data_IF_554898852472
#
_entry.id   IF_554898852472
#
_cell.length_a   1.000
_cell.length_b   1.000
_cell.length_c   1.000
_cell.angle_alpha   90.00
_cell.angle_beta   90.00
_cell.angle_gamma   90.00
#
_symmetry.space_group_name_H-M   'P 1'
#
loop_
_entity.id
_entity.type
_entity.pdbx_description
1 polymer ?
#
# COMPACT_ATOMS: atom_id res chain seq x y z
N UNK A 1 2.51 8.39 7.03
CA UNK A 1 3.34 6.92 7.17
C UNK A 1 3.25 6.29 6.06
N UNK A 2 2.57 5.01 5.73
CA UNK A 2 2.24 4.53 4.59
C UNK A 2 2.45 5.59 3.24
N UNK A 3 1.66 6.45 2.89
CA UNK A 3 1.24 6.94 1.64
C UNK A 3 2.51 7.80 1.41
N UNK A 4 3.51 8.67 2.96
CA UNK A 4 4.50 9.33 2.85
C UNK A 4 5.71 8.79 2.58
N UNK A 5 5.73 7.61 2.44
CA UNK A 5 6.59 7.02 2.43
C UNK A 5 6.95 6.48 0.82
N UNK A 6 5.63 6.47 0.01
CA UNK A 6 5.50 6.92 -1.38
C UNK A 6 6.01 7.95 -1.93
N UNK A 7 5.34 9.06 -1.67
CA UNK A 7 5.21 10.37 -2.15
C UNK A 7 6.69 11.12 -1.58
N UNK A 8 7.76 10.73 -0.52
CA UNK A 8 8.67 11.42 -0.14
C UNK A 8 9.82 10.33 -0.64
N UNK A 9 9.69 9.36 -1.40
CA UNK A 9 11.09 8.68 -1.35
C UNK A 9 11.77 7.77 -0.33
N UNK A 10 10.63 7.34 0.52
CA UNK A 10 11.46 7.08 1.94
C UNK A 10 12.34 5.65 1.54
N UNK A 11 13.58 5.83 2.07
CA UNK A 11 14.59 4.78 1.52
C UNK A 11 15.48 4.01 2.39
N UNK A 12 16.43 2.98 3.05
CA UNK A 12 17.09 2.61 3.16
C UNK A 12 18.52 2.69 2.10
N UNK A 13 18.49 3.00 0.81
CA UNK A 13 19.32 2.58 -0.33
C UNK A 13 20.05 3.96 -0.70
N UNK A 14 20.08 5.01 0.66
CA UNK A 14 20.92 5.87 0.69
C UNK A 14 20.90 6.98 -0.84
N UNK A 15 19.78 6.96 -1.32
CA UNK A 15 19.24 7.51 -2.83
C UNK A 15 18.56 9.00 -1.98
N UNK A 16 18.49 10.14 -2.90
CA UNK A 16 18.15 11.46 -2.69
C UNK A 16 16.06 11.26 -3.07
N UNK A 17 15.35 11.63 -2.60
CA UNK A 17 14.09 11.51 -2.87
C UNK A 17 13.68 12.67 -4.13
N UNK A 18 13.34 12.01 -5.26
CA UNK A 18 13.15 12.91 -6.62
C UNK A 18 11.65 12.47 -6.80
N UNK A 19 10.71 12.11 -6.08
CA UNK A 19 9.14 11.84 -5.98
C UNK A 19 8.96 12.65 -6.06
N UNK A 20 7.80 13.51 -7.48
CA UNK A 20 6.99 14.84 -7.37
C UNK A 20 6.04 14.50 -7.07
N UNK A 21 5.15 12.81 -6.84
CA UNK A 21 4.06 12.77 -6.43
C UNK A 21 3.99 12.97 -5.12
N UNK A 22 1.95 13.32 -4.61
CA UNK A 22 1.78 14.30 -3.93
C UNK A 22 0.23 13.29 -3.38
N UNK A 23 0.38 13.03 -1.85
CA UNK A 23 -1.12 12.93 -1.33
C UNK A 23 -1.39 13.91 -0.02
N UNK A 24 -2.73 13.95 -0.22
CA UNK A 24 -3.11 14.83 0.68
C UNK A 24 -4.45 13.97 1.93
N UNK A 25 -4.62 13.90 3.23
CA UNK A 25 -5.41 13.30 3.71
C UNK A 25 -6.75 14.16 3.70
N UNK A 26 -8.30 14.14 3.63
CA UNK A 26 -9.11 14.96 3.19
C UNK A 26 -9.97 14.92 4.41
N UNK A 27 -9.78 14.42 5.18
CA UNK A 27 -10.42 13.54 6.35
C UNK A 27 -10.80 12.45 6.60
N UNK A 28 -11.66 12.00 7.77
CA UNK A 28 -12.73 10.84 7.83
C UNK A 28 -13.31 10.87 7.18
N UNK A 29 -14.16 9.97 6.94
CA UNK A 29 -15.43 9.84 5.65
C UNK A 29 -15.95 8.79 6.57
N UNK A 30 -17.34 8.53 6.15
CA UNK A 30 -18.37 7.40 6.59
C UNK A 30 -18.78 6.30 5.84
N UNK A 31 -17.97 6.70 4.21
CA UNK A 31 -18.04 6.09 2.98
C UNK A 31 -17.47 4.89 3.20
N UNK A 32 -17.57 3.95 2.84
CA UNK A 32 -17.15 2.75 2.79
C UNK A 32 -15.83 2.80 1.80
N UNK A 33 -14.84 1.79 2.14
CA UNK A 33 -14.43 1.57 0.59
C UNK A 33 -14.75 0.38 -0.44
N UNK A 34 -14.57 1.04 -1.61
CA UNK A 34 -15.40 0.20 -2.94
C UNK A 34 -14.61 -0.89 -3.40
N UNK A 35 -14.02 -1.61 -2.85
CA UNK A 35 -13.83 -3.38 -2.70
C UNK A 35 -14.56 -4.04 -2.17
N UNK A 36 -15.03 -5.22 -2.91
CA UNK A 36 -16.07 -5.94 -2.54
C UNK A 36 -15.60 -7.25 -1.37
N UNK A 37 -16.36 -7.58 -0.88
CA UNK A 37 -15.56 -8.87 0.74
C UNK A 37 -15.28 -9.79 -0.39
N UNK A 38 -15.83 -10.07 -1.83
CA UNK A 38 -15.04 -11.21 -2.42
C UNK A 38 -13.92 -10.87 -2.95
N UNK A 39 -13.08 -9.50 -2.88
CA UNK A 39 -12.10 -8.88 -3.27
C UNK A 39 -12.05 -8.69 -4.84
N UNK A 40 -12.90 -8.16 -5.08
CA UNK A 40 -12.96 -7.68 -6.04
C UNK A 40 -13.90 -5.97 -5.99
N UNK A 41 -12.79 -5.60 -7.11
CA UNK A 41 -13.00 -3.42 -6.99
C UNK A 41 -14.40 -3.12 -7.64
N UNK A 42 -15.30 -2.56 -6.96
CA UNK A 42 -16.53 -2.13 -7.32
C UNK A 42 -16.27 -0.95 -8.17
N UNK A 43 -17.61 -0.27 -8.45
CA UNK A 43 -17.88 1.14 -9.29
C UNK A 43 -16.75 2.18 -8.35
N UNK A 44 -16.23 2.84 -9.12
CA UNK A 44 -15.76 4.77 -8.46
C UNK A 44 -17.40 5.24 -8.21
N UNK A 45 -16.75 5.81 -7.27
CA UNK A 45 -17.52 6.68 -6.75
C UNK A 45 -17.06 8.30 -6.48
N UNK A 46 -16.16 8.63 -6.77
CA UNK A 46 -15.50 10.13 -7.09
C UNK A 46 -14.95 10.07 -5.43
N UNK A 47 -14.38 8.95 -4.93
CA UNK A 47 -13.87 9.59 -3.48
C UNK A 47 -12.69 8.42 -2.88
N UNK A 48 -11.68 9.02 -2.69
CA UNK A 48 -10.62 8.00 -2.26
C UNK A 48 -11.00 7.17 -0.71
N UNK A 49 -10.86 6.19 -0.54
CA UNK A 49 -11.11 5.74 0.86
C UNK A 49 -9.94 4.64 1.55
N UNK A 50 -9.50 4.88 2.32
CA UNK A 50 -8.02 3.86 2.94
C UNK A 50 -9.17 3.15 4.30
N UNK A 51 -9.00 1.80 4.66
CA UNK A 51 -9.66 1.88 5.94
C UNK A 51 -10.02 0.12 6.04
N UNK A 52 -10.47 -0.27 7.09
CA UNK A 52 -10.20 -1.80 7.87
C UNK A 52 -11.77 -2.45 7.18
N UNK A 53 -11.98 -3.92 6.87
CA UNK A 53 -13.41 -4.43 6.20
C UNK A 53 -12.55 -5.55 6.07
N UNK A 54 -13.97 -6.31 5.41
CA UNK A 54 -13.87 -7.84 4.89
C UNK A 54 -12.88 -7.92 3.51
N UNK A 55 -11.86 -8.99 3.28
CA UNK A 55 -11.77 -9.53 2.44
C UNK A 55 -11.97 -11.16 2.10
N UNK A 56 -11.45 -11.33 0.95
CA UNK A 56 -11.25 -12.56 1.02
C UNK A 56 -10.60 -13.21 1.74
N UNK A 57 -9.88 -14.14 2.59
CA UNK A 57 -9.12 -14.90 3.65
C UNK A 57 -7.58 -14.99 3.02
N UNK A 58 -7.46 -15.05 1.74
CA UNK A 58 -5.92 -15.01 1.29
C UNK A 58 -5.35 -14.08 0.66
N UNK A 59 -6.19 -12.32 1.36
CA UNK A 59 -5.85 -11.07 0.94
C UNK A 59 -5.40 -10.55 2.12
N UNK A 60 -4.48 -10.11 2.76
CA UNK A 60 -4.03 -9.26 4.18
C UNK A 60 -4.56 -7.76 3.72
N UNK A 61 -4.39 -7.48 1.92
CA UNK A 61 -4.93 -5.96 2.35
C UNK A 61 -5.20 -5.97 0.51
N UNK A 62 -5.70 -5.18 0.44
CA UNK A 62 -6.04 -4.97 -1.57
C UNK A 62 -6.10 -3.19 -1.61
N UNK A 63 -5.16 -2.91 -2.84
CA UNK A 63 -5.84 -1.36 -3.61
C UNK A 63 -6.48 -1.73 -4.87
N UNK A 64 -7.52 -0.96 -4.97
CA UNK A 64 -8.16 -1.19 -6.03
C UNK A 64 -8.19 0.66 -6.55
N UNK A 65 -7.51 0.99 -7.93
CA UNK A 65 -7.69 2.20 -8.70
C UNK A 65 -7.81 2.25 -9.68
N UNK A 66 -8.37 3.59 -10.02
CA UNK A 66 -9.38 3.83 -11.55
C UNK A 66 -8.77 5.01 -11.95
N UNK A 67 -8.22 4.47 -13.64
CA UNK A 67 -7.59 5.78 -14.10
C UNK A 67 -8.11 6.37 -15.15
N UNK A 68 -8.26 7.27 -15.53
CA UNK A 68 -8.32 8.40 -16.49
C UNK A 68 -7.23 9.38 -17.30
N UNK A 69 -7.36 8.89 -18.60
CA UNK A 69 -6.12 9.87 -19.49
C UNK A 69 -4.90 9.18 -18.50
N UNK A 70 -4.51 7.39 -18.47
CA UNK A 70 -3.10 7.30 -17.83
C UNK A 70 -3.02 7.81 -16.83
N UNK A 71 -3.98 8.76 -15.56
CA UNK A 71 -3.51 8.74 -14.30
C UNK A 71 -4.50 7.91 -13.27
N UNK A 72 -4.05 7.86 -12.54
CA UNK A 72 -4.90 7.62 -10.84
C UNK A 72 -5.68 9.24 -10.92
N UNK A 73 -7.01 8.64 -10.45
CA UNK A 73 -8.18 9.84 -10.51
C UNK A 73 -8.70 9.46 -9.19
N UNK A 74 -8.89 8.10 -8.73
CA UNK A 74 -9.38 7.61 -7.47
C UNK A 74 -8.55 6.58 -7.20
N UNK A 75 -8.53 5.72 -5.68
CA UNK A 75 -8.18 4.76 -5.06
C UNK A 75 -8.42 4.41 -3.98
N UNK A 76 -8.95 3.20 -3.44
CA UNK A 76 -9.11 2.69 -2.68
C UNK A 76 -8.81 1.64 -2.01
N UNK A 77 -8.25 1.72 -1.02
CA UNK A 77 -7.43 0.34 0.05
C UNK A 77 -8.50 -0.23 1.16
N UNK A 78 -8.24 -1.38 1.28
CA UNK A 78 -8.79 -2.06 2.50
C UNK A 78 -7.69 -2.84 2.39
N UNK A 79 -7.46 -3.21 4.40
CA UNK A 79 -7.17 -4.00 5.20
C UNK A 79 -7.83 -4.62 5.57
N UNK A 80 -7.86 -6.36 5.49
CA UNK A 80 -8.69 -6.99 6.08
C UNK A 80 -8.76 -7.39 7.58
N UNK A 81 -9.51 -6.89 8.55
CA UNK A 81 -9.27 -7.00 9.62
C UNK A 81 -10.48 -8.33 10.40
N UNK A 82 -10.80 -8.80 9.56
CA UNK A 82 -12.00 -10.69 10.07
C UNK A 82 -10.54 -11.63 9.75
N UNK A 83 -9.61 -11.76 8.96
CA UNK A 83 -8.89 -13.21 9.00
C UNK A 83 -7.48 -12.48 9.71
N UNK A 84 -7.34 -11.03 9.50
CA UNK A 84 -5.64 -10.56 10.06
C UNK A 84 -5.83 -9.64 11.04
N UNK A 85 -4.50 -9.94 12.33
CA UNK A 85 -4.20 -9.09 13.04
C UNK A 85 -3.27 -7.81 12.82
N UNK A 86 -3.74 -6.87 13.55
CA UNK A 86 -3.05 -5.78 13.12
C UNK A 86 -1.97 -4.89 14.10
N UNK A 87 -0.93 -3.92 13.82
CA UNK A 87 0.12 -3.28 14.81
C UNK A 87 0.53 -2.30 13.56
N UNK A 88 0.52 -1.13 14.68
CA UNK A 88 0.83 -0.15 13.76
C UNK A 88 2.61 0.25 14.45
N UNK A 89 3.01 0.13 15.81
CA UNK A 89 4.15 0.33 16.15
C UNK A 89 4.77 -1.07 16.44
N UNK A 90 5.16 -2.40 16.09
CA UNK A 90 6.04 -3.16 16.52
C UNK A 90 6.41 -2.90 17.35
N UNK A 91 6.99 -3.65 18.63
CA UNK A 91 8.03 -3.87 19.78
C UNK A 91 8.48 -4.45 19.22
N UNK A 92 9.61 -5.52 19.83
CA UNK A 92 10.37 -6.43 19.93
C UNK A 92 9.70 -7.63 19.98
N UNK A 93 8.55 -7.69 21.16
CA UNK A 93 7.32 -8.69 20.92
C UNK A 93 6.67 -8.69 20.18
N UNK A 94 6.68 -8.31 18.85
CA UNK A 94 5.76 -8.86 17.62
C UNK A 94 5.27 -10.01 17.45
N UNK A 95 3.74 -10.76 17.75
CA UNK A 95 3.60 -11.76 17.18
C UNK A 95 2.41 -11.58 16.18
N UNK A 96 2.77 -12.62 15.45
CA UNK A 96 1.12 -12.93 14.36
C UNK A 96 0.74 -11.51 14.37
N UNK A 97 1.17 -10.38 14.03
CA UNK A 97 0.60 -9.19 13.62
C UNK A 97 1.00 -8.78 11.99
N UNK A 98 0.45 -7.96 11.46
CA UNK A 98 0.67 -7.56 10.19
C UNK A 98 1.14 -5.80 10.62
N UNK A 99 2.05 -5.25 10.10
CA UNK A 99 2.46 -4.08 10.72
C UNK A 99 1.80 -2.55 9.60
N UNK A 100 0.66 -2.34 9.91
CA UNK A 100 -0.01 -1.93 9.30
C UNK A 100 0.32 -0.61 8.01
N UNK A 101 1.83 0.26 8.05
CA UNK A 101 2.96 1.06 7.90
C UNK A 101 3.17 0.32 6.56
N UNK A 102 3.91 -0.94 6.90
CA UNK A 102 4.58 -1.67 5.34
C UNK A 102 3.40 -2.29 4.93
N UNK A 103 2.12 -3.10 4.87
CA UNK A 103 1.65 -3.24 3.94
C UNK A 103 0.77 -2.29 3.23
N UNK A 104 0.20 -1.03 4.73
CA UNK A 104 -0.14 0.22 3.76
C UNK A 104 0.84 0.60 2.28
N UNK A 105 2.61 0.79 2.47
CA UNK A 105 2.94 1.22 1.64
C UNK A 105 3.28 0.62 0.54
N UNK A 106 3.15 -0.99 0.46
CA UNK A 106 3.06 -1.59 -0.59
C UNK A 106 1.67 -1.42 -1.38
N UNK A 107 0.59 -1.53 -0.95
CA UNK A 107 -1.02 -0.83 -1.15
C UNK A 107 -1.32 0.31 -2.64
N UNK A 108 -0.41 1.53 -1.48
CA UNK A 108 -0.14 2.77 -2.04
C UNK A 108 0.60 2.72 -2.90
N UNK A 109 1.71 1.79 -3.29
CA UNK A 109 2.28 1.67 -4.53
C UNK A 109 1.61 1.12 -5.52
N UNK A 110 0.70 0.38 -5.81
CA UNK A 110 -0.44 0.20 -6.61
C UNK A 110 -1.11 1.71 -7.03
N UNK A 111 -1.57 2.39 -6.10
CA UNK A 111 -2.12 3.54 -6.26
C UNK A 111 -1.34 4.21 -7.23
N UNK A 112 -0.32 4.57 -6.69
CA UNK A 112 0.83 5.45 -7.23
C UNK A 112 1.59 5.05 -8.47
N UNK A 113 1.38 3.50 -9.11
CA UNK A 113 1.61 2.82 -10.55
C UNK A 113 2.27 1.95 -10.53
N UNK A 114 2.95 1.33 -9.43
CA UNK A 114 4.19 0.09 -9.12
C UNK A 114 3.38 -1.02 -9.59
N UNK A 115 3.85 -1.98 -9.70
CA UNK A 115 3.61 -3.43 -10.35
C UNK A 115 4.46 -4.01 -9.00
N UNK A 116 3.50 -5.30 -9.18
CA UNK A 116 4.28 -5.99 -8.38
C UNK A 116 5.90 -6.46 -8.72
N UNK A 117 6.92 -6.99 -8.08
CA UNK A 117 8.08 -6.89 -8.81
C UNK A 117 7.99 -8.87 -7.94
N UNK A 118 9.27 -9.47 -8.84
CA UNK A 118 9.37 -11.43 -8.45
C UNK A 118 9.37 -11.38 -7.11
N UNK A 119 8.46 -12.20 -6.00
CA UNK A 119 8.50 -12.78 -4.81
C UNK A 119 10.38 -13.02 -4.76
N UNK A 120 10.51 -14.41 -5.59
CA UNK A 120 11.49 -15.57 -5.99
C UNK A 120 13.21 -14.52 -6.04
N UNK A 121 12.89 -13.39 -6.42
CA UNK A 121 14.26 -12.61 -6.70
C UNK A 121 14.10 -11.46 -6.16
N UNK A 122 13.17 -10.81 -5.57
CA UNK A 122 13.07 -9.46 -4.62
C UNK A 122 12.25 -9.36 -3.41
N UNK A 123 12.35 -10.47 -2.62
CA UNK A 123 11.38 -10.67 -1.06
C UNK A 123 11.55 -9.38 -0.12
N UNK A 124 12.28 -8.88 -0.57
CA UNK A 124 12.82 -7.26 0.93
C UNK A 124 12.18 -6.08 -0.15
N UNK A 125 11.76 -6.13 -1.19
CA UNK A 125 11.05 -5.19 -2.24
C UNK A 125 9.65 -4.66 -1.82
N UNK A 126 9.60 -3.32 -1.66
CA UNK A 126 8.10 -2.79 -1.07
C UNK A 126 7.22 -3.55 -2.00
N UNK A 127 7.30 -3.82 -3.36
CA UNK A 127 6.38 -4.21 -4.21
C UNK A 127 6.20 -5.60 -4.64
N UNK A 128 7.51 -6.23 -3.81
CA UNK A 128 6.76 -8.28 -3.35
C UNK A 128 5.66 -8.26 -2.68
N UNK A 129 5.14 -9.48 -3.72
CA UNK A 129 3.39 -9.72 -2.97
C UNK A 129 3.16 -10.31 -1.94
N UNK A 130 4.44 -10.87 -1.17
CA UNK A 130 4.15 -11.79 0.23
C UNK A 130 4.87 -10.76 1.53
N UNK A 131 4.18 -10.34 2.33
CA UNK A 131 4.58 -9.47 3.42
C UNK A 131 3.86 -10.52 4.68
N UNK A 132 5.06 -10.84 5.25
CA UNK A 132 4.79 -11.61 6.69
C UNK A 132 4.52 -10.97 8.05
N UNK A 133 4.08 -11.77 8.87
CA UNK A 133 3.99 -11.18 10.33
C UNK A 133 4.76 -10.59 10.80
N UNK A 134 4.71 -9.47 11.48
CA UNK A 134 5.59 -8.23 11.84
C UNK A 134 6.93 -7.76 11.21
N UNK A 135 6.96 -8.64 9.77
CA UNK A 135 8.17 -7.66 8.64
C UNK A 135 7.56 -6.54 8.57
N UNK A 136 8.55 -5.62 7.88
CA UNK A 136 8.79 -3.99 7.97
C UNK A 136 9.84 -4.18 6.68
N UNK A 137 9.94 -4.74 5.60
CA UNK A 137 10.96 -4.05 4.57
C UNK A 137 10.31 -3.39 3.68
N UNK A 138 8.68 -3.31 4.08
CA UNK A 138 8.20 -2.54 3.02
C UNK A 138 7.77 -0.79 3.34
N UNK A 139 8.01 -0.62 5.23
CA UNK A 139 8.04 0.73 6.12
C UNK A 139 9.11 1.41 5.05
N UNK A 140 9.87 1.11 3.87
CA UNK A 140 11.17 1.99 2.87
C UNK A 140 11.22 1.22 1.59
N UNK A 141 11.15 2.30 0.75
CA UNK A 141 10.80 1.44 -0.76
C UNK A 141 12.15 1.07 -1.05
N UNK A 142 12.55 -0.24 -1.51
CA UNK A 142 13.56 -0.68 -2.20
C UNK A 142 14.27 0.10 -3.42
N UNK A 143 15.28 0.01 -4.04
CA UNK A 143 15.62 0.76 -5.37
C UNK A 143 14.76 0.67 -6.43
N UNK A 144 14.45 -0.50 -6.65
CA UNK A 144 13.76 -0.59 -7.69
C UNK A 144 12.45 -0.15 -7.86
N UNK A 145 11.54 0.02 -6.51
CA UNK A 145 10.51 0.90 -6.31
C UNK A 145 10.80 2.27 -6.63
N UNK A 146 11.83 2.48 -5.53
CA UNK A 146 11.96 4.05 -5.73
C UNK A 146 11.83 4.48 -7.46
N UNK A 147 13.13 4.04 -7.76
CA UNK A 147 13.96 4.68 -9.64
C UNK A 147 12.11 4.21 -10.47
N UNK A 148 11.29 2.97 -10.06
CA UNK A 148 10.08 2.82 -10.24
C UNK A 148 9.30 4.40 -10.39
N UNK A 149 9.15 4.75 -9.22
CA UNK A 149 8.33 6.06 -8.78
C UNK A 149 9.11 7.61 -9.50
N UNK A 150 10.47 7.77 -9.58
CA UNK A 150 10.92 8.79 -9.75
C UNK A 150 10.86 8.84 -11.63
N UNK A 151 10.81 7.81 -12.16
CA UNK A 151 10.15 7.38 -13.67
C UNK A 151 8.95 7.93 -14.08
N UNK A 152 7.76 7.67 -12.96
CA UNK A 152 6.67 7.96 -13.31
C UNK A 152 6.07 9.09 -13.16
N UNK A 153 6.62 9.61 -12.22
CA UNK A 153 6.41 11.33 -11.75
C UNK A 153 7.64 12.20 -11.49
#
# INVERSE_FOLDING_TARGET
AAATNITHGVNDCHQSDQVTATVGFQGTISRGVNISTSSGCLQRDGISVVGFGNLSANYIAMACWWTVGGHTVEADIRFNKYDYRWVANPGAGCWNRYVIEAVGTHEFGHVFGLAHVSEAQHPLMTMSPIIHPCERAEDTLGLGDLDGLETIY
#
